data_IF_816009134198
#
_entry.id   IF_816009134198
#
_cell.length_a   1.000
_cell.length_b   1.000
_cell.length_c   1.000
_cell.angle_alpha   90.00
_cell.angle_beta   90.00
_cell.angle_gamma   90.00
#
_symmetry.space_group_name_H-M   'P 1'
#
loop_
_entity.id
_entity.type
_entity.pdbx_description
1 polymer ?
#
# COMPACT_ATOMS: atom_id res chain seq x y z
N UNK A 1 4.11 8.11 -29.69
CA UNK A 1 3.45 8.67 -28.28
C UNK A 1 3.57 8.07 -26.94
N UNK A 2 3.78 9.14 -25.65
CA UNK A 2 4.12 9.15 -24.76
C UNK A 2 2.95 8.64 -23.70
N UNK A 3 2.74 8.17 -22.79
CA UNK A 3 1.64 7.68 -21.94
C UNK A 3 1.63 7.02 -20.43
N UNK A 4 1.20 7.51 -19.36
CA UNK A 4 1.08 6.59 -18.24
C UNK A 4 -0.11 5.66 -18.50
N UNK A 5 0.20 4.20 -17.70
CA UNK A 5 -0.92 3.86 -17.54
C UNK A 5 -1.83 4.13 -16.38
N UNK A 6 -3.06 4.25 -16.21
CA UNK A 6 -3.91 4.72 -15.13
C UNK A 6 -4.92 3.76 -14.83
N UNK A 7 -5.44 2.80 -15.66
CA UNK A 7 -6.52 1.39 -15.46
C UNK A 7 -5.87 0.15 -16.15
N UNK A 8 -5.74 -1.21 -15.56
CA UNK A 8 -6.03 -2.41 -16.17
C UNK A 8 -7.61 -2.63 -16.07
N UNK A 9 -7.54 -3.64 -17.85
CA UNK A 9 -9.32 -4.23 -17.78
C UNK A 9 -9.35 -5.39 -17.86
N UNK A 10 -7.75 -6.25 -17.64
CA UNK A 10 -7.62 -7.92 -17.93
C UNK A 10 -6.89 -7.88 -18.88
N UNK A 11 -7.46 -7.31 -20.08
CA UNK A 11 -7.29 -7.85 -21.76
C UNK A 11 -6.80 -6.37 -22.36
N UNK A 12 -7.15 -5.29 -21.91
CA UNK A 12 -7.10 -3.55 -22.20
C UNK A 12 -6.19 -2.97 -21.15
N UNK A 13 -5.21 -1.86 -21.55
CA UNK A 13 -5.21 -0.51 -20.43
C UNK A 13 -5.76 0.86 -20.64
N UNK A 14 -6.31 1.20 -19.65
CA UNK A 14 -6.52 2.51 -20.09
C UNK A 14 -4.93 3.22 -19.93
N UNK A 15 -4.65 4.48 -20.63
CA UNK A 15 -3.18 5.36 -20.62
C UNK A 15 -3.85 6.74 -21.00
N UNK A 16 -2.88 7.55 -19.65
CA UNK A 16 -3.46 9.10 -19.90
C UNK A 16 -2.21 8.86 -21.34
N UNK A 17 -2.61 9.87 -21.92
CA UNK A 17 -1.25 10.28 -22.69
C UNK A 17 -0.76 11.74 -22.62
N UNK A 18 0.30 12.19 -23.28
CA UNK A 18 1.01 13.62 -23.24
C UNK A 18 0.17 14.91 -22.78
N UNK A 19 -0.61 14.62 -23.69
CA UNK A 19 -1.57 15.90 -24.23
C UNK A 19 -2.97 16.00 -23.40
N UNK A 20 -3.25 14.67 -22.29
CA UNK A 20 -4.19 14.49 -21.20
C UNK A 20 -5.53 13.64 -21.91
N UNK A 21 -5.05 13.71 -22.96
CA UNK A 21 -6.51 12.31 -23.06
C UNK A 21 -6.41 11.12 -23.04
N UNK A 22 -7.34 10.28 -22.76
CA UNK A 22 -7.11 8.91 -21.99
C UNK A 22 -7.92 7.75 -23.46
N UNK A 23 -6.64 7.31 -23.89
CA UNK A 23 -6.72 5.96 -24.82
C UNK A 23 -6.97 4.56 -24.12
N UNK A 24 -7.56 3.90 -24.76
CA UNK A 24 -7.46 2.22 -24.74
C UNK A 24 -6.86 1.60 -25.63
N UNK A 25 -5.76 1.04 -24.88
CA UNK A 25 -4.48 0.36 -25.52
C UNK A 25 -4.50 -1.03 -25.38
N UNK A 26 -3.90 -1.93 -26.14
CA UNK A 26 -3.72 -2.82 -26.06
C UNK A 26 -2.51 -3.99 -26.02
N UNK A 27 -1.83 -4.55 -25.95
CA UNK A 27 -0.48 -5.07 -26.02
C UNK A 27 -0.63 -6.67 -26.55
N UNK A 28 0.87 -6.40 -27.27
CA UNK A 28 0.77 -7.75 -28.26
C UNK A 28 0.75 -9.07 -27.76
N UNK A 29 0.28 -10.24 -27.94
CA UNK A 29 0.85 -11.60 -27.02
C UNK A 29 2.10 -11.93 -26.85
N UNK A 30 3.07 -11.11 -27.95
CA UNK A 30 4.47 -11.86 -27.71
C UNK A 30 5.07 -10.77 -27.03
N UNK A 31 4.68 -9.33 -26.27
CA UNK A 31 5.31 -8.16 -25.61
C UNK A 31 5.75 -8.76 -24.40
N UNK A 32 7.16 -9.07 -24.33
CA UNK A 32 7.74 -9.33 -22.89
C UNK A 32 8.78 -8.72 -22.48
N UNK A 33 8.53 -7.65 -21.37
CA UNK A 33 9.64 -7.03 -19.98
C UNK A 33 10.67 -8.06 -20.39
N UNK A 34 12.00 -7.30 -20.27
CA UNK A 34 12.79 -7.98 -20.10
C UNK A 34 13.45 -8.04 -18.49
N UNK A 35 13.59 -9.79 -17.91
CA UNK A 35 13.63 -9.70 -16.18
C UNK A 35 12.19 -10.06 -15.79
N UNK A 36 11.25 -10.45 -16.68
CA UNK A 36 9.58 -9.54 -15.40
C UNK A 36 8.91 -10.75 -16.43
N UNK A 37 8.82 -12.40 -15.71
CA UNK A 37 8.05 -13.49 -16.33
C UNK A 37 6.78 -13.26 -15.48
N UNK A 38 6.06 -12.82 -16.21
CA UNK A 38 4.25 -12.37 -15.64
C UNK A 38 3.48 -12.43 -16.66
N UNK A 39 2.23 -12.89 -16.57
CA UNK A 39 1.15 -12.99 -17.12
C UNK A 39 0.37 -11.78 -17.90
N UNK A 40 0.77 -10.45 -16.96
CA UNK A 40 0.34 -9.21 -17.40
C UNK A 40 1.65 -8.13 -17.47
N UNK A 41 2.15 -7.99 -17.84
CA UNK A 41 3.46 -7.44 -17.93
C UNK A 41 3.35 -5.52 -17.93
N UNK A 42 2.72 -5.04 -17.88
CA UNK A 42 2.19 -4.09 -17.86
C UNK A 42 0.90 -3.93 -16.50
N UNK A 43 1.33 -2.48 -15.79
CA UNK A 43 0.81 -2.53 -14.52
C UNK A 43 0.35 -0.77 -14.44
N UNK A 44 -0.52 -0.67 -13.59
CA UNK A 44 -0.99 0.91 -13.14
C UNK A 44 0.65 1.41 -12.62
N UNK A 45 0.95 2.90 -13.36
CA UNK A 45 1.80 3.54 -13.00
C UNK A 45 3.26 3.31 -13.89
N UNK A 46 3.01 2.90 -14.84
CA UNK A 46 3.84 2.22 -15.85
C UNK A 46 3.87 3.78 -16.89
N UNK A 47 4.87 3.84 -17.47
CA UNK A 47 5.24 4.94 -18.11
C UNK A 47 5.74 3.92 -19.65
N UNK A 48 4.37 4.74 -20.44
CA UNK A 48 4.71 3.55 -22.35
C UNK A 48 4.56 4.19 -23.27
N UNK A 49 5.36 3.93 -24.15
CA UNK A 49 5.31 4.53 -25.69
C UNK A 49 3.83 3.52 -26.69
N UNK A 50 3.30 4.57 -26.75
CA UNK A 50 1.61 3.96 -27.61
C UNK A 50 2.15 4.43 -29.22
N UNK A 51 1.71 3.47 -29.97
CA UNK A 51 1.71 3.60 -31.62
C UNK A 51 0.40 2.77 -32.10
N UNK A 52 -0.51 3.70 -32.37
CA UNK A 52 -2.08 2.98 -33.00
C UNK A 52 -2.66 2.46 -32.15
N UNK A 53 -2.70 2.61 -30.62
CA UNK A 53 -3.42 1.70 -29.56
C UNK A 53 -2.51 0.93 -29.16
N UNK A 54 -1.38 0.45 -29.74
CA UNK A 54 -0.80 -0.37 -29.16
C UNK A 54 0.40 0.23 -27.97
N UNK A 55 0.50 -0.65 -27.19
CA UNK A 55 1.59 -0.28 -26.25
C UNK A 55 2.95 -1.36 -26.83
N UNK A 56 4.32 -0.26 -26.91
CA UNK A 56 5.19 -0.57 -27.90
C UNK A 56 6.50 -0.89 -26.95
N UNK A 57 6.40 -0.09 -25.65
CA UNK A 57 7.62 -0.24 -25.02
C UNK A 57 7.02 0.41 -23.28
N UNK A 58 7.35 -0.50 -22.24
CA UNK A 58 7.31 0.31 -21.32
C UNK A 58 8.84 0.88 -20.81
N UNK A 59 8.72 1.81 -20.49
CA UNK A 59 10.36 2.73 -19.53
C UNK A 59 10.42 1.71 -18.18
N UNK A 60 11.48 1.68 -18.35
CA UNK A 60 12.22 1.14 -16.70
C UNK A 60 11.42 1.91 -15.16
N UNK A 61 11.28 1.23 -14.62
CA UNK A 61 10.14 1.20 -13.54
C UNK A 61 11.36 1.78 -12.36
N UNK A 62 10.73 2.35 -11.55
CA UNK A 62 11.50 2.81 -10.29
C UNK A 62 11.21 1.95 -9.26
N UNK A 63 10.37 1.47 -9.29
CA UNK A 63 9.98 0.45 -7.94
C UNK A 63 8.64 -0.50 -8.77
N UNK A 64 8.37 -1.46 -8.13
CA UNK A 64 6.74 -1.91 -8.31
C UNK A 64 6.45 -2.87 -7.15
N UNK A 65 4.97 -3.23 -7.05
CA UNK A 65 4.52 -4.10 -6.30
C UNK A 65 4.06 -5.63 -6.71
N UNK A 66 4.51 -6.69 -6.16
CA UNK A 66 3.96 -8.11 -7.06
C UNK A 66 3.07 -9.01 -5.63
N UNK A 67 2.06 -9.32 -6.44
CA UNK A 67 1.50 -10.07 -5.76
C UNK A 67 1.63 -11.39 -6.49
N UNK A 68 1.83 -12.58 -5.57
CA UNK A 68 2.51 -13.86 -5.43
C UNK A 68 0.69 -14.28 -6.06
N UNK A 69 0.88 -15.05 -7.11
CA UNK A 69 -0.58 -16.03 -7.60
C UNK A 69 -0.76 -17.29 -6.28
N UNK A 70 -1.87 -17.29 -5.91
CA UNK A 70 -2.32 -18.16 -4.42
C UNK A 70 -2.45 -19.44 -5.26
N UNK A 71 -2.28 -19.97 -6.95
CA UNK A 71 -2.14 -21.00 -7.03
C UNK A 71 -0.69 -21.23 -7.58
N UNK A 72 -0.70 -23.10 -8.19
CA UNK A 72 0.89 -23.39 -8.17
C UNK A 72 1.55 -22.85 -9.63
N UNK A 73 0.95 -21.65 -10.06
CA UNK A 73 1.74 -20.77 -11.04
C UNK A 73 2.49 -20.43 -10.55
N UNK A 74 4.08 -20.21 -11.35
CA UNK A 74 4.80 -19.54 -10.77
C UNK A 74 4.78 -18.08 -11.24
N UNK A 75 3.81 -17.78 -11.23
CA UNK A 75 3.51 -15.92 -11.60
C UNK A 75 3.14 -15.23 -10.73
N UNK A 76 3.64 -13.98 -10.99
CA UNK A 76 3.35 -13.18 -10.34
C UNK A 76 2.97 -11.73 -10.81
N UNK A 77 1.83 -11.29 -10.35
CA UNK A 77 1.10 -10.48 -10.67
C UNK A 77 1.59 -8.94 -10.43
N UNK A 78 2.07 -7.69 -11.46
CA UNK A 78 2.35 -6.21 -10.91
C UNK A 78 1.32 -5.95 -10.36
N UNK A 79 1.20 -5.19 -8.99
CA UNK A 79 -0.24 -4.42 -8.76
C UNK A 79 -0.36 -3.35 -9.29
N UNK A 80 1.04 -2.51 -8.71
CA UNK A 80 1.10 -0.96 -9.37
C UNK A 80 2.95 -0.90 -9.67
N UNK A 81 3.07 0.16 -10.48
CA UNK A 81 4.60 0.25 -10.67
C UNK A 81 4.97 1.74 -10.34
N UNK A 82 6.15 2.58 -10.09
CA UNK A 82 6.46 3.47 -9.95
C UNK A 82 5.62 4.70 -8.90
N UNK A 83 5.39 3.72 -7.96
CA UNK A 83 4.95 4.57 -6.28
C UNK A 83 5.62 5.23 -5.49
N UNK A 84 5.21 5.99 -5.30
CA UNK A 84 6.25 6.72 -4.01
C UNK A 84 6.04 6.60 -2.58
N UNK A 85 4.45 5.76 -2.13
CA UNK A 85 4.24 5.01 -0.59
C UNK A 85 3.53 4.16 -0.89
N UNK A 86 2.93 3.76 0.08
CA UNK A 86 2.01 2.87 0.23
C UNK A 86 1.31 3.20 1.87
N UNK A 87 -0.16 3.45 1.47
CA UNK A 87 -1.08 3.56 2.61
C UNK A 87 -1.70 2.15 2.94
N UNK A 88 -1.11 2.24 3.92
CA UNK A 88 -2.20 0.71 4.18
C UNK A 88 -3.24 1.13 6.06
N UNK A 89 -4.64 1.24 4.97
CA UNK A 89 -5.28 1.29 6.08
C UNK A 89 -5.92 0.23 6.86
N UNK A 90 -6.42 0.52 8.13
CA UNK A 90 -6.13 -0.80 9.32
C UNK A 90 -7.22 -0.36 10.37
N UNK A 91 -7.83 -1.07 10.88
CA UNK A 91 -8.72 -0.81 11.89
C UNK A 91 -8.02 -1.64 13.39
N UNK A 92 -8.46 -1.07 14.34
CA UNK A 92 -7.86 -1.96 15.68
C UNK A 92 -9.44 -2.72 15.52
N UNK A 93 -10.45 -2.19 15.40
CA UNK A 93 -11.46 -3.05 15.30
C UNK A 93 -12.80 -3.29 14.44
N UNK A 94 -13.40 -3.59 14.14
CA UNK A 94 -14.68 -3.87 13.14
C UNK A 94 -14.01 -3.55 11.83
N UNK A 95 -13.52 -4.43 10.98
CA UNK A 95 -12.66 -5.49 11.52
C UNK A 95 -11.65 -5.23 12.37
N UNK A 96 -10.88 -6.33 13.30
CA UNK A 96 -9.65 -6.60 13.67
C UNK A 96 -8.74 -6.69 12.39
N UNK A 97 -7.96 -5.95 12.84
CA UNK A 97 -6.52 -6.11 11.78
C UNK A 97 -5.20 -6.23 12.96
N UNK A 98 -4.55 -7.47 12.56
CA UNK A 98 -4.22 -8.15 13.51
C UNK A 98 -2.37 -7.55 12.97
N UNK A 99 -1.73 -7.03 14.24
CA UNK A 99 -0.24 -6.65 14.40
C UNK A 99 0.66 -7.80 13.25
N UNK A 100 0.58 -8.94 13.25
CA UNK A 100 1.13 -9.89 12.32
C UNK A 100 0.74 -9.58 11.16
N UNK A 101 -0.72 -9.60 10.72
CA UNK A 101 -0.48 -8.86 9.04
C UNK A 101 -0.17 -7.31 8.52
N UNK A 102 -0.33 -6.21 9.96
CA UNK A 102 0.35 -5.27 9.40
C UNK A 102 1.87 -5.72 9.71
N UNK A 103 2.34 -6.26 10.28
CA UNK A 103 3.68 -6.00 10.45
C UNK A 103 4.95 -7.37 8.78
N UNK A 104 3.94 -7.68 8.52
CA UNK A 104 3.81 -8.50 7.42
C UNK A 104 4.02 -7.64 6.36
N UNK A 105 3.23 -6.70 6.12
CA UNK A 105 2.88 -5.67 5.00
C UNK A 105 4.12 -5.01 5.01
N UNK A 106 4.48 -4.17 6.41
CA UNK A 106 5.99 -3.12 6.50
C UNK A 106 6.79 -4.25 5.89
N UNK A 107 7.24 -5.43 6.71
CA UNK A 107 8.40 -6.18 6.06
C UNK A 107 8.34 -6.12 4.51
N UNK A 108 7.31 -6.27 3.68
CA UNK A 108 7.09 -6.64 2.25
C UNK A 108 7.51 -4.95 1.82
N UNK A 109 6.74 -4.22 2.53
CA UNK A 109 6.98 -2.55 1.41
C UNK A 109 8.83 -1.88 2.23
N UNK A 110 9.47 -2.43 3.40
CA UNK A 110 10.92 -2.44 3.24
C UNK A 110 11.83 -3.33 2.01
N UNK A 111 11.30 -4.58 1.91
CA UNK A 111 12.14 -5.37 0.67
C UNK A 111 11.70 -4.86 -0.89
N UNK A 112 11.16 -3.99 -0.83
CA UNK A 112 10.62 -3.39 -2.42
C UNK A 112 11.42 -1.72 -2.21
N UNK A 113 11.52 -1.50 -0.83
CA UNK A 113 12.08 -0.03 -0.36
C UNK A 113 11.30 1.03 -0.96
N UNK A 114 9.59 1.00 -0.71
CA UNK A 114 8.65 1.58 -0.91
C UNK A 114 8.33 2.30 0.89
N UNK A 115 7.97 3.29 0.73
CA UNK A 115 7.76 4.04 2.00
C UNK A 115 6.26 3.75 2.29
N UNK A 116 6.34 3.28 3.75
CA UNK A 116 4.76 2.68 4.42
C UNK A 116 3.90 3.82 5.03
N UNK A 117 3.11 4.04 5.07
CA UNK A 117 1.99 4.65 6.53
C UNK A 117 0.89 3.84 6.56
N UNK A 118 0.37 3.98 8.03
CA UNK A 118 -0.29 3.23 8.32
C UNK A 118 -1.50 4.08 8.84
N UNK A 119 -2.79 3.89 8.31
CA UNK A 119 -3.75 5.16 8.24
C UNK A 119 -4.92 4.30 9.36
N UNK A 120 -4.82 4.61 10.52
CA UNK A 120 -6.23 3.81 11.22
C UNK A 120 -7.52 4.98 11.27
N UNK A 121 -7.99 3.70 10.83
CA UNK A 121 -9.80 4.27 10.46
C UNK A 121 -10.87 3.52 11.15
N UNK A 122 -11.86 4.23 10.86
CA UNK A 122 -12.78 4.05 12.02
C UNK A 122 -13.08 4.04 13.67
N UNK A 123 -12.14 5.35 13.77
CA UNK A 123 -11.80 6.08 15.02
C UNK A 123 -12.97 6.30 16.29
N UNK A 124 -14.04 6.50 15.32
CA UNK A 124 -15.57 6.94 15.41
C UNK A 124 -17.08 5.86 16.00
N UNK A 125 -15.85 4.45 16.03
CA UNK A 125 -16.87 3.19 16.45
C UNK A 125 -15.82 2.77 17.41
N UNK A 126 -14.82 3.05 17.99
CA UNK A 126 -13.76 2.73 19.38
C UNK A 126 -14.39 3.18 20.48
N UNK A 127 -14.09 2.10 21.46
CA UNK A 127 -14.35 2.28 22.87
C UNK A 127 -13.45 3.35 23.70
N UNK A 128 -13.07 3.52 24.75
CA UNK A 128 -12.28 4.30 25.31
C UNK A 128 -10.70 3.45 25.68
N UNK A 129 -10.97 2.39 25.85
CA UNK A 129 -10.10 0.89 25.96
C UNK A 129 -9.48 1.05 24.25
N UNK A 130 -10.14 1.07 23.30
CA UNK A 130 -9.72 0.39 22.06
C UNK A 130 -9.11 1.68 21.52
N UNK A 131 -9.30 3.11 22.06
CA UNK A 131 -8.46 4.76 21.98
C UNK A 131 -7.50 4.39 22.41
N UNK A 132 -7.01 3.66 23.76
CA UNK A 132 -5.96 3.63 24.49
C UNK A 132 -4.87 2.34 23.64
N UNK A 133 -5.84 1.56 23.30
CA UNK A 133 -4.60 0.30 22.07
C UNK A 133 -4.15 1.32 21.19
N UNK A 134 -5.24 2.10 20.46
CA UNK A 134 -4.95 2.74 19.23
C UNK A 134 -3.68 3.59 19.57
N UNK A 135 -4.11 3.93 20.65
CA UNK A 135 -2.63 5.10 20.88
C UNK A 135 -0.98 4.23 21.06
N UNK A 136 -1.15 3.08 21.98
CA UNK A 136 -0.15 2.54 21.98
C UNK A 136 0.45 1.49 21.05
N UNK A 137 -0.91 1.07 19.54
CA UNK A 137 -0.50 0.88 18.72
C UNK A 137 0.46 1.92 17.98
N UNK A 138 0.02 2.97 17.58
CA UNK A 138 0.39 4.15 16.96
C UNK A 138 1.86 4.63 17.46
N UNK A 139 2.01 4.75 18.87
CA UNK A 139 3.21 4.93 19.65
C UNK A 139 4.43 3.97 18.98
N UNK A 140 3.90 2.35 19.05
CA UNK A 140 4.64 1.18 19.07
C UNK A 140 5.59 1.93 17.02
N UNK A 141 4.65 1.75 16.35
CA UNK A 141 4.90 2.32 14.87
C UNK A 141 5.39 3.57 14.81
N UNK A 142 5.61 4.13 15.43
CA UNK A 142 6.14 5.64 15.49
C UNK A 142 7.53 5.57 15.62
N UNK A 143 7.63 5.04 16.96
CA UNK A 143 9.02 4.75 17.52
C UNK A 143 9.96 3.87 16.44
N UNK A 144 9.83 3.50 15.60
CA UNK A 144 10.07 1.97 14.54
C UNK A 144 10.68 3.21 13.60
N UNK A 145 9.44 4.29 13.05
CA UNK A 145 9.98 5.08 12.09
C UNK A 145 8.97 5.25 11.40
N UNK A 146 7.77 4.47 11.08
CA UNK A 146 6.72 4.57 9.95
C UNK A 146 5.34 5.98 10.73
N UNK A 147 5.39 6.20 9.86
CA UNK A 147 4.24 7.49 10.09
C UNK A 147 2.82 6.78 9.72
N UNK A 148 2.17 7.23 10.97
CA UNK A 148 0.51 6.93 11.31
C UNK A 148 -0.03 8.30 11.04
N UNK A 149 -1.46 7.67 10.77
CA UNK A 149 -2.60 8.76 10.69
C UNK A 149 -3.95 8.04 11.11
N UNK A 150 -4.65 8.51 11.98
CA UNK A 150 -5.78 8.12 13.01
C UNK A 150 -7.07 8.73 12.40
N UNK A 151 -8.11 8.36 11.76
CA UNK A 151 -9.15 9.11 11.25
C UNK A 151 -10.33 8.54 11.35
N UNK A 152 -11.61 9.17 11.03
CA UNK A 152 -13.10 8.25 10.33
C UNK A 152 -13.38 8.56 9.16
N UNK A 153 -12.68 7.57 8.21
CA UNK A 153 -13.53 8.35 6.49
C UNK A 153 -14.65 9.05 6.10
N UNK A 154 -15.66 8.43 7.38
CA UNK A 154 -16.98 8.91 7.57
C UNK A 154 -16.54 10.21 7.98
N UNK A 155 -16.31 10.99 8.24
CA UNK A 155 -16.12 12.35 9.24
C UNK A 155 -15.91 13.39 8.20
N UNK A 156 -14.96 12.53 6.97
CA UNK A 156 -13.88 13.69 5.69
C UNK A 156 -15.03 13.71 5.24
N UNK A 157 -16.73 13.14 5.24
CA UNK A 157 -17.39 13.63 4.03
C UNK A 157 -18.77 14.87 4.66
N UNK A 158 -18.24 14.75 6.31
CA UNK A 158 -19.00 16.05 6.51
C UNK A 158 -18.30 17.07 6.76
N UNK A 159 -17.02 17.04 6.21
CA UNK A 159 -16.38 18.46 6.50
C UNK A 159 -16.51 18.88 5.04
N UNK A 160 -17.46 18.46 3.98
CA UNK A 160 -17.64 19.16 2.81
C UNK A 160 -18.89 19.67 2.47
N UNK A 161 -19.58 19.44 3.25
CA UNK A 161 -21.27 19.99 3.86
C UNK A 161 -20.95 21.49 4.79
N UNK A 162 -21.80 22.66 3.82
CA UNK A 162 -21.63 24.46 4.14
C UNK A 162 -22.04 23.92 6.08
N UNK A 163 -22.12 23.03 6.24
CA UNK A 163 -22.99 23.32 7.81
C UNK A 163 -21.69 23.54 9.01
N UNK A 164 -22.71 24.95 9.55
CA UNK A 164 -21.41 25.79 10.52
C UNK A 164 -21.55 24.79 11.47
N UNK A 165 -21.24 23.23 11.77
CA UNK A 165 -20.91 22.59 12.75
C UNK A 165 -20.01 21.49 11.87
N UNK A 166 -19.51 21.38 10.89
CA UNK A 166 -18.00 20.82 10.86
C UNK A 166 -17.01 20.73 11.97
N UNK A 167 -17.14 19.12 12.33
CA UNK A 167 -16.27 19.21 13.93
C UNK A 167 -14.61 20.14 13.25
N UNK A 168 -14.08 20.48 14.02
CA UNK A 168 -12.48 21.04 13.90
C UNK A 168 -11.67 19.73 13.33
N UNK A 169 -12.12 18.50 14.06
CA UNK A 169 -11.63 17.36 14.15
C UNK A 169 -11.74 16.59 12.42
N UNK A 170 -12.27 16.89 11.82
CA UNK A 170 -13.02 16.56 10.80
C UNK A 170 -12.08 17.45 9.76
N UNK A 171 -11.95 19.04 9.88
CA UNK A 171 -11.22 19.58 9.15
C UNK A 171 -9.65 19.41 9.18
N UNK A 172 -9.16 19.50 10.65
CA UNK A 172 -8.11 18.73 10.73
C UNK A 172 -7.59 17.30 9.88
N UNK A 173 -7.96 16.45 10.13
CA UNK A 173 -7.71 14.86 9.41
C UNK A 173 -7.63 14.90 7.71
N UNK A 174 -9.09 16.18 7.55
CA UNK A 174 -8.86 16.36 5.95
C UNK A 174 -7.34 16.82 5.39
N UNK A 175 -7.17 17.32 5.96
CA UNK A 175 -6.08 18.58 5.85
C UNK A 175 -4.41 17.81 5.82
N UNK A 176 -4.53 17.03 7.07
CA UNK A 176 -3.25 15.83 7.15
C UNK A 176 -3.42 14.59 6.05
N UNK A 177 -4.40 14.25 5.63
CA UNK A 177 -4.69 13.33 4.85
C UNK A 177 -3.92 13.75 3.39
N UNK A 178 -4.39 14.80 2.83
CA UNK A 178 -4.14 16.45 1.57
C UNK A 178 -2.74 16.15 2.10
N UNK A 179 -2.11 17.16 3.04
CA UNK A 179 -1.19 16.56 2.84
C UNK A 179 0.16 15.51 3.03
N UNK A 180 -0.34 14.17 3.35
CA UNK A 180 0.32 13.13 3.53
C UNK A 180 0.33 12.42 1.74
N UNK A 181 -0.49 12.98 0.69
CA UNK A 181 -0.77 12.37 -0.44
C UNK A 181 -0.49 13.20 -1.30
N UNK A 182 -0.14 14.72 -0.77
CA UNK A 182 -0.33 15.94 -1.93
C UNK A 182 1.88 15.48 -2.73
N UNK A 183 1.74 15.78 -3.84
CA UNK A 183 2.66 15.44 -4.79
C UNK A 183 3.21 14.10 -4.92
N UNK A 184 2.62 13.51 -4.59
CA UNK A 184 2.84 11.67 -4.47
C UNK A 184 1.45 10.66 -4.99
N UNK A 185 2.34 9.63 -5.69
CA UNK A 185 1.49 8.96 -6.20
C UNK A 185 1.67 7.22 -5.29
N UNK A 186 -0.05 7.30 -4.02
CA UNK A 186 -0.14 6.32 -3.31
C UNK A 186 -0.58 5.21 -3.64
N UNK A 187 -0.19 3.71 -3.32
CA UNK A 187 -1.07 3.03 -3.32
C UNK A 187 -1.69 2.29 -2.28
N UNK A 188 -3.11 1.90 -2.19
CA UNK A 188 -4.18 2.12 -1.17
C UNK A 188 -4.29 0.41 -1.23
N UNK A 189 -4.08 -0.06 0.65
CA UNK A 189 -3.94 -1.58 0.65
C UNK A 189 -4.68 -1.46 2.10
N UNK A 190 -5.02 -2.68 2.22
CA UNK A 190 -5.96 -2.64 3.57
C UNK A 190 -7.07 -3.86 3.29
N UNK A 191 -7.23 -4.63 4.37
CA UNK A 191 -7.81 -5.66 4.38
C UNK A 191 -9.98 -5.44 3.84
N UNK A 192 -10.50 -6.25 3.76
CA UNK A 192 -11.44 -6.40 3.21
C UNK A 192 -12.67 -5.61 4.24
N UNK A 193 -13.21 -4.77 4.59
CA UNK A 193 -14.23 -4.20 5.88
C UNK A 193 -13.33 -2.77 6.54
N UNK A 194 -12.03 -2.89 5.97
CA UNK A 194 -11.28 -1.66 6.82
C UNK A 194 -11.78 -0.28 6.31
N UNK A 195 -12.31 -0.21 5.51
CA UNK A 195 -12.87 1.02 4.51
C UNK A 195 -12.24 1.83 3.60
N UNK A 196 -11.48 1.36 2.80
CA UNK A 196 -10.62 1.83 1.60
C UNK A 196 -11.85 2.56 0.77
N UNK A 197 -12.79 2.04 0.37
CA UNK A 197 -13.71 2.49 -0.67
C UNK A 197 -14.61 3.84 0.39
N UNK A 198 -14.46 3.80 1.36
CA UNK A 198 -15.18 5.03 2.29
C UNK A 198 -13.93 6.02 1.44
N UNK A 199 -13.34 6.03 2.43
CA UNK A 199 -12.00 6.61 2.35
C UNK A 199 -11.34 7.34 1.04
N UNK A 200 -11.54 6.45 0.01
CA UNK A 200 -11.33 6.78 -1.78
C UNK A 200 -12.42 7.73 -1.58
N UNK A 201 -13.65 7.29 -1.46
CA UNK A 201 -14.79 8.55 -1.71
C UNK A 201 -15.39 9.30 -1.11
N UNK A 202 -14.45 9.52 -0.23
CA UNK A 202 -14.50 10.81 0.74
C UNK A 202 -13.51 11.73 0.01
N UNK A 203 -12.41 11.51 0.07
CA UNK A 203 -11.54 12.38 -1.02
C UNK A 203 -11.81 12.94 -1.97
N UNK A 204 -12.43 12.31 -2.90
CA UNK A 204 -13.06 12.44 -4.20
C UNK A 204 -14.18 13.39 -3.75
N UNK A 205 -14.88 13.41 -2.34
CA UNK A 205 -16.72 13.89 -2.64
C UNK A 205 -17.54 13.33 -3.97
N UNK A 206 -17.20 11.69 -4.01
CA UNK A 206 -18.42 11.50 -5.29
C UNK A 206 -18.06 9.99 -5.03
N UNK A 207 -19.09 9.12 -5.47
CA UNK A 207 -19.03 7.54 -5.40
C UNK A 207 -18.09 7.13 -6.88
N UNK A 208 -16.62 6.77 -6.17
CA UNK A 208 -15.55 5.96 -7.26
C UNK A 208 -16.20 4.52 -7.12
N UNK A 209 -15.86 4.14 -5.92
CA UNK A 209 -16.25 2.48 -6.09
C UNK A 209 -17.62 2.24 -5.00
N UNK A 210 -18.05 1.00 -5.30
CA UNK A 210 -19.09 0.73 -4.28
C UNK A 210 -18.62 0.23 -2.83
N UNK A 211 -19.35 1.31 -2.26
CA UNK A 211 -19.39 0.41 -0.79
C UNK A 211 -20.28 -0.65 -0.36
N UNK A 212 -19.79 -2.12 -0.32
CA UNK A 212 -20.85 -2.81 0.29
C UNK A 212 -21.17 -2.58 1.76
N UNK A 213 -22.14 -2.68 1.90
CA UNK A 213 -23.10 -3.20 2.96
C UNK A 213 -22.54 -3.97 4.00
N UNK A 214 -22.26 -4.46 5.20
CA UNK A 214 -22.07 -5.35 6.40
C UNK A 214 -22.98 -6.29 6.24
N UNK A 215 -23.46 -6.84 5.23
CA UNK A 215 -24.59 -7.97 5.96
C UNK A 215 -24.06 -8.96 6.33
N UNK A 216 -24.59 -8.94 7.91
CA UNK A 216 -24.46 -9.88 8.83
C UNK A 216 -25.02 -11.55 8.43
N UNK A 217 -24.85 -11.70 7.13
CA UNK A 217 -24.96 -13.17 6.77
C UNK A 217 -24.01 -13.55 6.31
N UNK A 218 -22.93 -14.56 6.95
CA UNK A 218 -22.22 -15.73 5.96
C UNK A 218 -22.27 -15.48 4.24
N UNK A 219 -21.60 -14.97 3.55
CA UNK A 219 -20.31 -15.07 2.55
C UNK A 219 -19.54 -14.31 2.14
N UNK A 220 -18.64 -15.15 1.12
CA UNK A 220 -17.33 -14.74 0.80
C UNK A 220 -17.69 -13.25 0.13
N UNK A 221 -17.13 -12.41 0.51
CA UNK A 221 -17.32 -11.04 0.32
C UNK A 221 -17.03 -10.80 -1.43
N UNK A 222 -18.14 -10.58 -2.44
CA UNK A 222 -18.09 -10.35 -3.20
C UNK A 222 -16.53 -8.77 -3.62
N UNK A 223 -15.39 -9.32 -3.89
CA UNK A 223 -14.44 -7.86 -4.09
C UNK A 223 -15.32 -6.90 -5.58
N UNK A 224 -15.71 -5.50 -4.82
CA UNK A 224 -15.95 -4.53 -5.53
C UNK A 224 -15.03 -4.05 -6.92
N UNK A 225 -13.76 -4.27 -6.59
CA UNK A 225 -12.77 -4.21 -7.12
C UNK A 225 -12.06 -5.17 -7.50
N UNK A 226 -12.20 -5.38 -9.26
CA UNK A 226 -11.41 -6.23 -10.16
C UNK A 226 -10.26 -5.65 -10.60
N UNK A 227 -9.96 -4.75 -11.06
CA UNK A 227 -8.60 -4.46 -11.71
C UNK A 227 -8.31 -2.92 -10.43
N UNK A 228 -7.03 -3.18 -11.00
CA UNK A 228 -6.17 -1.81 -10.45
C UNK A 228 -6.28 -0.27 -11.50
N UNK A 229 -6.88 0.52 -10.66
CA UNK A 229 -7.19 1.75 -11.29
C UNK A 229 -6.29 2.77 -10.39
N UNK A 230 -6.01 4.07 -11.51
CA UNK A 230 -5.37 5.39 -10.28
C UNK A 230 -6.19 6.50 -10.70
N UNK A 231 -6.78 6.99 -9.80
CA UNK A 231 -7.49 8.27 -9.08
C UNK A 231 -6.56 9.64 -8.94
N UNK A 232 -7.02 10.36 -9.80
CA UNK A 232 -5.76 12.17 -9.62
C UNK A 232 -6.82 13.02 -8.56
N UNK A 233 -6.04 13.41 -7.74
CA UNK A 233 -6.74 13.84 -6.44
C UNK A 233 -6.89 15.72 -7.18
N UNK A 234 -7.60 16.70 -7.59
CA UNK A 234 -7.61 17.51 -7.90
C UNK A 234 -6.82 18.76 -7.00
N UNK A 235 -5.65 19.20 -7.48
CA UNK A 235 -4.90 20.14 -6.86
C UNK A 235 -5.98 21.55 -7.29
N UNK A 236 -6.38 22.05 -6.17
CA UNK A 236 -6.68 23.19 -6.59
C UNK A 236 -5.74 23.84 -6.90
N UNK A 237 -5.02 23.99 -8.11
CA UNK A 237 -4.24 25.07 -8.68
C UNK A 237 -4.26 26.07 -9.15
N UNK A 238 -4.62 26.96 -8.57
CA UNK A 238 -4.68 28.47 -9.23
C UNK A 238 -3.10 28.49 -10.81
N UNK A 239 -3.40 27.78 -11.44
CA UNK A 239 -3.17 27.58 -13.06
C UNK A 239 -2.37 29.29 -12.93
N UNK A 240 -1.59 29.55 -12.14
CA UNK A 240 -0.91 30.45 -13.37
C UNK A 240 -0.68 30.23 -14.59
N UNK A 241 -1.05 31.35 -15.53
CA UNK A 241 -1.22 31.07 -17.01
C UNK A 241 0.11 31.51 -17.81
N UNK A 242 1.09 31.02 -16.80
CA UNK A 242 2.39 31.44 -17.54
C UNK A 242 3.49 30.17 -17.93
N UNK A 243 2.69 29.38 -17.69
CA UNK A 243 3.61 27.56 -17.86
C UNK A 243 3.14 26.95 -18.88
N UNK A 244 3.37 28.15 -20.34
CA UNK A 244 3.26 27.17 -21.30
C UNK A 244 4.33 26.05 -21.99
N UNK A 245 3.52 24.63 -21.95
CA UNK A 245 4.78 23.54 -22.31
C UNK A 245 5.51 22.61 -21.15
N UNK A 246 5.11 22.63 -20.11
CA UNK A 246 5.17 21.62 -18.98
C UNK A 246 4.40 20.04 -19.41
N UNK A 247 5.39 19.51 -19.87
CA UNK A 247 4.57 17.91 -20.29
C UNK A 247 3.78 17.47 -18.92
N UNK A 248 2.86 16.78 -18.78
CA UNK A 248 1.90 16.78 -17.56
C UNK A 248 2.92 15.37 -17.44
N UNK A 249 3.96 15.06 -17.75
CA UNK A 249 5.10 13.89 -17.02
C UNK A 249 5.94 14.47 -15.74
N UNK A 250 6.27 15.58 -15.69
CA UNK A 250 7.08 16.88 -15.23
C UNK A 250 6.00 17.15 -13.81
N UNK A 251 4.54 16.94 -13.99
CA UNK A 251 3.84 17.51 -12.48
C UNK A 251 4.05 15.83 -11.73
N UNK A 252 4.49 15.63 -10.60
CA UNK A 252 4.10 14.94 -9.93
C UNK A 252 2.58 15.17 -9.18
N UNK A 253 1.41 14.62 -9.77
CA UNK A 253 0.11 14.71 -9.48
C UNK A 253 0.25 13.62 -8.00
N UNK A 254 -0.77 14.39 -7.41
CA UNK A 254 -1.19 13.72 -6.23
C UNK A 254 -2.23 12.98 -6.75
N UNK A 255 -1.79 11.28 -7.05
CA UNK A 255 -2.63 10.01 -7.56
C UNK A 255 -2.76 9.20 -5.93
N UNK A 256 -3.93 8.33 -6.45
CA UNK A 256 -4.19 6.66 -5.32
C UNK A 256 -4.58 5.88 -6.54
N UNK A 257 -3.57 4.56 -6.38
CA UNK A 257 -3.74 3.43 -6.84
C UNK A 257 -4.75 2.81 -5.85
N UNK A 258 -5.87 2.46 -6.55
CA UNK A 258 -7.11 1.29 -5.48
C UNK A 258 -6.41 -0.07 -6.48
N UNK A 259 -6.18 -1.12 -5.41
CA UNK A 259 -6.07 -1.88 -5.38
C UNK A 259 -7.38 -3.12 -5.61
N UNK A 260 -7.28 -4.51 -6.07
CA UNK A 260 -8.55 -5.19 -5.35
C UNK A 260 -7.98 -5.94 -3.96
N UNK A 261 -8.83 -6.14 -3.25
CA UNK A 261 -8.60 -6.40 -2.23
C UNK A 261 -7.18 -7.37 -1.50
N UNK A 262 -6.31 -7.13 -1.18
CA UNK A 262 -4.91 -7.79 -1.54
C UNK A 262 -4.98 -8.90 -0.36
N UNK A 263 -5.33 -10.09 -0.66
CA UNK A 263 -5.49 -11.19 0.29
C UNK A 263 -3.84 -11.61 -0.53
N UNK A 264 -3.21 -11.69 0.02
CA UNK A 264 -1.94 -12.36 -0.35
C UNK A 264 -0.88 -11.47 -0.40
N UNK A 265 -1.32 -9.92 -0.53
CA UNK A 265 0.37 -9.00 -0.19
C UNK A 265 1.02 -9.35 0.95
N UNK A 266 2.43 -9.65 1.03
CA UNK A 266 3.06 -9.96 2.09
C UNK A 266 3.60 -12.04 2.50
N UNK A 267 3.74 -12.65 0.84
CA UNK A 267 3.85 -14.17 0.98
C UNK A 267 5.48 -13.76 -0.02
N UNK A 268 5.94 -12.64 0.37
CA UNK A 268 7.20 -12.79 -0.33
C UNK A 268 8.28 -13.78 0.00
N UNK A 269 8.90 -14.44 -0.62
CA UNK A 269 10.05 -15.59 -0.60
C UNK A 269 11.07 -15.14 0.02
N UNK A 270 11.12 -14.43 1.21
CA UNK A 270 12.44 -14.18 1.66
C UNK A 270 13.37 -15.43 2.23
N UNK A 271 14.62 -14.58 1.68
CA UNK A 271 15.33 -16.11 1.99
C UNK A 271 15.60 -15.42 3.78
N UNK A 272 16.04 -16.84 4.53
CA UNK A 272 16.32 -16.71 6.09
C UNK A 272 16.94 -15.75 6.98
N UNK A 273 18.20 -15.52 5.57
CA UNK A 273 18.94 -14.62 6.24
C UNK A 273 18.80 -12.93 5.96
N UNK A 274 17.84 -12.55 5.06
CA UNK A 274 17.01 -11.11 4.87
C UNK A 274 16.51 -11.09 5.72
N UNK A 275 15.18 -11.91 6.52
CA UNK A 275 13.96 -11.26 7.27
C UNK A 275 14.64 -9.97 8.21
N UNK A 276 15.90 -10.14 8.93
CA UNK A 276 15.81 -9.35 9.57
C UNK A 276 15.79 -7.82 9.32
N UNK A 277 16.48 -8.13 8.22
CA UNK A 277 16.70 -6.95 7.30
C UNK A 277 15.49 -5.56 6.78
N UNK A 278 14.32 -6.23 7.04
CA UNK A 278 13.00 -5.57 6.71
C UNK A 278 12.15 -5.50 7.70
N UNK A 279 12.85 -5.47 8.80
CA UNK A 279 12.47 -5.14 10.47
C UNK A 279 12.84 -3.81 10.69
N UNK A 280 13.28 -2.80 10.60
CA UNK A 280 13.85 -1.67 10.64
C UNK A 280 14.61 -1.74 12.36
N UNK A 281 14.22 -2.16 13.53
CA UNK A 281 14.41 -2.11 14.82
C UNK A 281 14.93 -3.08 15.19
N UNK A 282 14.85 -4.34 14.40
CA UNK A 282 15.80 -5.69 14.73
C UNK A 282 16.73 -5.30 13.85
N UNK A 283 16.75 -4.94 12.46
CA UNK A 283 18.04 -4.53 11.87
C UNK A 283 19.18 -3.92 12.82
N UNK A 284 18.44 -2.82 13.01
CA UNK A 284 19.34 -1.80 13.86
C UNK A 284 20.35 -2.29 14.86
N UNK A 285 19.07 -3.46 15.66
CA UNK A 285 19.60 -4.14 16.97
C UNK A 285 20.90 -5.13 16.15
N UNK A 286 20.68 -6.18 15.04
CA UNK A 286 21.34 -6.88 15.06
C UNK A 286 22.71 -6.72 14.91
N UNK A 287 23.17 -5.15 14.47
CA UNK A 287 24.47 -4.81 14.03
C UNK A 287 25.69 -4.87 15.44
N UNK A 288 24.86 -5.28 16.79
CA UNK A 288 25.74 -5.30 18.00
C UNK A 288 25.46 -7.23 18.33
N UNK A 289 25.11 -7.81 17.58
CA UNK A 289 25.19 -9.12 17.79
C UNK A 289 26.62 -9.97 17.56
N UNK A 290 26.88 -11.25 18.40
CA UNK A 290 28.03 -11.33 18.52
C UNK A 290 28.62 -12.53 17.09
N UNK A 291 27.01 -12.82 16.29
CA UNK A 291 27.64 -13.80 15.04
C UNK A 291 27.03 -12.70 13.85
N UNK A 292 27.80 -12.51 13.05
CA UNK A 292 27.11 -12.28 11.86
C UNK A 292 26.15 -12.72 11.01
N UNK A 293 25.65 -14.44 11.09
CA UNK A 293 24.95 -15.09 10.99
C UNK A 293 23.99 -15.20 12.11
N UNK A 294 23.33 -14.70 12.44
CA UNK A 294 22.73 -14.57 13.76
C UNK A 294 20.89 -14.17 13.41
N UNK A 295 20.41 -15.38 13.85
CA UNK A 295 18.97 -15.78 13.38
C UNK A 295 18.34 -15.04 14.30
N UNK A 296 18.78 -14.11 15.76
CA UNK A 296 17.87 -14.07 16.64
C UNK A 296 16.83 -14.83 16.89
N UNK A 297 17.13 -16.36 17.25
CA UNK A 297 16.44 -17.43 18.06
C UNK A 297 16.90 -17.86 18.78
N UNK A 298 18.05 -18.04 18.94
CA UNK A 298 18.52 -19.02 20.30
C UNK A 298 20.77 -18.89 20.20
N UNK A 299 20.99 -18.02 19.72
CA UNK A 299 22.18 -17.58 19.43
C UNK A 299 22.54 -16.74 20.96
N UNK A 300 23.73 -17.68 21.48
CA UNK A 300 24.44 -17.06 22.66
C UNK A 300 25.35 -15.30 22.39
N UNK A 301 24.63 -14.20 22.96
CA UNK A 301 25.22 -13.00 22.73
C UNK A 301 23.91 -12.30 21.88
N UNK A 302 23.17 -12.43 21.78
CA UNK A 302 22.53 -12.06 20.57
C UNK A 302 21.32 -10.85 21.13
N UNK A 303 22.28 -9.60 20.55
CA UNK A 303 21.55 -8.10 20.87
C UNK A 303 20.09 -7.66 20.84
N UNK A 304 19.44 -8.53 19.58
CA UNK A 304 18.32 -8.34 19.39
C UNK A 304 17.41 -9.10 20.53
N UNK A 305 17.44 -10.14 21.24
CA UNK A 305 17.16 -10.60 22.29
C UNK A 305 17.16 -10.03 23.59
N UNK A 306 18.81 -9.04 23.70
CA UNK A 306 18.82 -8.50 25.08
C UNK A 306 18.06 -7.49 24.69
N UNK A 307 17.57 -6.61 23.78
CA UNK A 307 16.31 -5.67 23.33
C UNK A 307 15.14 -6.03 23.50
N UNK A 308 15.03 -7.14 23.21
CA UNK A 308 13.47 -7.34 23.76
C UNK A 308 13.49 -7.60 25.25
N UNK A 309 14.34 -8.16 26.13
CA UNK A 309 14.50 -8.45 27.67
C UNK A 309 13.73 -6.76 27.90
N UNK A 310 15.08 -5.79 27.41
CA UNK A 310 15.08 -4.61 27.69
C UNK A 310 13.85 -3.46 27.87
N UNK A 311 12.20 -4.15 26.55
CA UNK A 311 11.56 -3.54 26.11
C UNK A 311 11.69 -2.76 24.90
N UNK A 312 12.76 -2.27 24.86
CA UNK A 312 13.35 -1.81 23.36
C UNK A 312 12.73 -2.18 22.14
N UNK A 313 12.64 -3.40 22.01
CA UNK A 313 11.83 -4.38 20.80
C UNK A 313 10.57 -4.58 21.63
N UNK A 314 9.38 -4.64 20.82
CA UNK A 314 8.06 -5.03 20.98
C UNK A 314 8.18 -6.50 20.83
N UNK A 315 7.53 -7.33 21.82
CA UNK A 315 7.52 -8.68 21.67
C UNK A 315 6.68 -9.12 20.53
N UNK A 316 5.53 -8.59 20.55
CA UNK A 316 4.64 -8.30 19.05
C UNK A 316 5.05 -8.29 17.85
N UNK A 317 6.39 -7.33 17.57
CA UNK A 317 7.33 -7.21 16.45
C UNK A 317 8.27 -8.59 16.22
N UNK A 318 8.99 -8.99 17.21
CA UNK A 318 9.59 -10.63 17.60
C UNK A 318 8.78 -11.81 16.75
N UNK A 319 7.57 -11.51 17.29
CA UNK A 319 6.80 -12.66 16.89
C UNK A 319 6.36 -12.40 15.61
N UNK A 320 5.64 -11.75 15.30
CA UNK A 320 5.87 -11.08 13.69
C UNK A 320 6.96 -11.34 12.71
N UNK A 321 8.36 -11.51 12.80
CA UNK A 321 9.54 -11.77 12.54
C UNK A 321 9.20 -13.04 12.87
N UNK A 322 9.29 -13.77 13.70
CA UNK A 322 9.84 -15.13 14.00
C UNK A 322 8.56 -15.90 12.78
N UNK A 323 6.86 -15.57 13.00
CA UNK A 323 6.22 -16.19 11.83
C UNK A 323 6.63 -15.98 10.20
N UNK A 324 7.31 -15.30 9.92
CA UNK A 324 8.16 -14.96 8.60
C UNK A 324 9.41 -16.01 8.55
N UNK A 325 9.75 -16.33 9.42
CA UNK A 325 11.29 -16.97 9.52
C UNK A 325 10.43 -18.32 9.23
N UNK A 326 9.15 -19.03 10.17
CA UNK A 326 8.84 -19.80 10.17
C UNK A 326 8.84 -19.85 8.50
N UNK A 327 7.60 -19.56 7.96
CA UNK A 327 7.17 -19.26 6.37
C UNK A 327 8.38 -19.69 5.61
N UNK A 328 9.46 -19.26 6.08
CA UNK A 328 10.71 -19.56 4.79
C UNK A 328 10.99 -20.71 4.79
N UNK A 329 10.87 -21.51 6.14
CA UNK A 329 11.48 -22.97 6.59
C UNK A 329 10.43 -23.78 5.79
N UNK A 330 9.34 -23.53 6.36
CA UNK A 330 8.16 -24.47 5.47
C UNK A 330 8.51 -24.70 4.14
N UNK A 331 8.25 -23.75 3.38
CA UNK A 331 8.70 -23.59 2.01
C UNK A 331 9.83 -24.30 1.14
N UNK A 332 10.64 -24.85 1.71
CA UNK A 332 11.68 -25.62 1.09
C UNK A 332 11.21 -27.32 1.39
N UNK A 333 9.92 -27.48 2.15
CA UNK A 333 9.79 -28.83 2.23
C UNK A 333 8.83 -28.90 1.62
N UNK A 334 7.74 -28.35 1.19
CA UNK A 334 6.88 -28.55 -0.20
C UNK A 334 7.34 -28.66 -1.78
N UNK A 335 8.00 -29.44 -1.83
CA UNK A 335 8.68 -30.05 -3.33
C UNK A 335 7.83 -31.13 -3.90
#
# INVERSE_FOLDING_TARGET
MKGLVIKTTGSSYIVRMNDGSDAECHVKGNFRIRGIRSTNPVAVGDFVTVEDGWIMDVEDRRNYIIRKSTNLSKESHILAANIDQVALIVTVNHPVTSTTFIDRFLATCEAYRVRAILIFNKIDLLTDEELAQLADLRALYESIGYETLALSALDLNSATSNSEASNAEGSNARSAINSLFAGKVTLLSGNSGVGKSTLLNALFGRELTRTGKISDAHDKGMHTTTFSEMYFLEEKNERTKDEGNLSPFTFHPSALIDTPGIKGFGTIDFEREEVSHFFPEIFRASQECRFSNCTHTNEPGCAVQQKIITGDIAISRYESYLSILDDTTEGKYRA
#
